data_IF_397336543126
#
_entry.id   IF_397336543126
#
_cell.length_a   1.000
_cell.length_b   1.000
_cell.length_c   1.000
_cell.angle_alpha   90.00
_cell.angle_beta   90.00
_cell.angle_gamma   90.00
#
_symmetry.space_group_name_H-M   'P 1'
#
loop_
_entity.id
_entity.type
_entity.pdbx_description
1 polymer ?
#
# COMPACT_ATOMS: atom_id res chain seq x y z
N UNK A 1 37.63 -19.06 -21.93
CA UNK A 1 36.70 -19.24 -21.34
C UNK A 1 36.16 -17.89 -20.35
N UNK A 2 35.51 -16.68 -20.45
CA UNK A 2 35.76 -15.88 -19.76
C UNK A 2 34.53 -15.93 -18.65
N UNK A 3 35.61 -16.00 -17.64
CA UNK A 3 34.79 -15.87 -15.90
C UNK A 3 33.88 -14.80 -15.86
N UNK A 4 32.71 -15.22 -15.95
CA UNK A 4 31.81 -13.80 -15.76
C UNK A 4 31.64 -13.57 -14.27
N UNK A 5 32.32 -13.18 -13.69
CA UNK A 5 32.71 -13.17 -12.28
C UNK A 5 31.20 -12.03 -11.81
N UNK A 6 29.63 -13.03 -11.97
CA UNK A 6 28.65 -12.26 -11.49
C UNK A 6 28.72 -11.56 -9.85
N UNK A 7 29.22 -10.29 -9.74
CA UNK A 7 29.24 -8.96 -8.52
C UNK A 7 27.73 -9.52 -8.27
N UNK A 8 28.28 -9.69 -6.61
CA UNK A 8 26.65 -9.42 -6.19
C UNK A 8 25.55 -8.87 -6.12
N UNK A 9 25.79 -7.53 -7.02
CA UNK A 9 25.38 -6.36 -7.60
C UNK A 9 25.89 -5.52 -9.05
N UNK A 10 25.03 -6.29 -9.57
CA UNK A 10 24.88 -5.71 -11.23
C UNK A 10 23.79 -4.90 -11.23
N UNK A 11 23.89 -3.73 -11.52
CA UNK A 11 22.57 -2.64 -12.42
C UNK A 11 22.35 -2.90 -13.56
N UNK A 12 20.69 -3.55 -13.77
CA UNK A 12 20.15 -3.46 -14.96
C UNK A 12 20.31 -2.58 -15.95
N UNK A 13 19.78 -0.75 -15.12
CA UNK A 13 20.24 0.15 -15.79
C UNK A 13 19.92 0.86 -15.10
N UNK A 14 21.51 1.72 -14.38
CA UNK A 14 21.96 2.76 -13.39
C UNK A 14 20.99 2.31 -12.41
N UNK A 15 21.02 3.31 -11.28
CA UNK A 15 20.23 3.57 -10.11
C UNK A 15 18.64 4.10 -10.03
N UNK A 16 18.21 2.84 -8.97
CA UNK A 16 16.75 3.59 -9.28
C UNK A 16 16.58 4.20 -8.53
N UNK A 17 15.29 5.58 -9.17
CA UNK A 17 14.75 6.70 -8.79
C UNK A 17 15.76 7.69 -8.52
N UNK A 18 16.31 8.10 -9.60
CA UNK A 18 17.77 8.85 -9.71
C UNK A 18 18.11 10.20 -9.28
N UNK A 19 16.69 10.61 -9.57
CA UNK A 19 16.39 11.85 -8.73
C UNK A 19 16.11 12.09 -7.37
N UNK A 20 15.74 11.18 -6.74
CA UNK A 20 15.59 11.24 -5.26
C UNK A 20 16.53 10.16 -4.44
N UNK A 21 17.16 9.20 -5.02
CA UNK A 21 17.94 8.53 -4.71
C UNK A 21 18.99 9.25 -3.90
N UNK A 22 19.15 8.72 -3.01
CA UNK A 22 20.06 9.06 -1.38
C UNK A 22 19.90 10.79 -1.40
N UNK A 23 19.07 11.60 -1.46
CA UNK A 23 18.72 12.96 -1.23
C UNK A 23 18.18 13.15 0.12
N UNK A 24 17.66 12.38 0.75
CA UNK A 24 17.51 12.72 2.31
C UNK A 24 18.46 12.43 3.30
N UNK A 25 19.64 13.23 3.31
CA UNK A 25 20.68 12.80 4.74
C UNK A 25 19.80 12.68 6.18
N UNK A 26 20.13 11.35 6.56
CA UNK A 26 19.98 11.12 7.67
C UNK A 26 20.96 11.47 9.10
N UNK A 27 20.62 12.23 9.97
CA UNK A 27 21.15 12.42 11.26
C UNK A 27 22.02 11.42 12.22
N UNK A 28 23.47 11.06 11.90
CA UNK A 28 23.91 10.43 12.94
C UNK A 28 24.25 11.19 13.97
N UNK A 29 24.04 10.45 14.87
CA UNK A 29 24.01 10.43 16.35
C UNK A 29 23.04 11.89 16.76
N UNK A 30 22.05 11.28 16.81
CA UNK A 30 20.75 12.73 17.24
C UNK A 30 19.31 11.63 18.29
N UNK A 31 20.05 10.45 18.56
CA UNK A 31 18.94 9.56 19.58
C UNK A 31 18.20 9.08 18.38
N UNK A 32 17.56 7.97 18.30
CA UNK A 32 16.50 6.93 18.20
C UNK A 32 15.35 7.30 17.28
N UNK A 33 14.55 8.39 17.81
CA UNK A 33 13.57 9.18 17.85
C UNK A 33 13.53 9.94 16.74
N UNK A 34 14.34 10.72 16.62
CA UNK A 34 14.88 11.89 15.85
C UNK A 34 15.42 10.87 14.37
N UNK A 35 16.16 10.16 14.34
CA UNK A 35 16.71 8.95 13.42
C UNK A 35 15.41 8.58 12.92
N UNK A 36 14.30 7.73 13.72
CA UNK A 36 13.19 7.31 13.10
C UNK A 36 11.91 8.37 12.28
N UNK A 37 12.13 9.41 12.35
CA UNK A 37 10.96 10.38 11.92
C UNK A 37 11.36 10.92 10.64
N UNK A 38 12.96 11.01 10.74
CA UNK A 38 13.45 10.69 9.27
C UNK A 38 13.46 9.87 8.31
N UNK A 39 13.15 8.90 9.20
CA UNK A 39 12.98 7.67 8.01
C UNK A 39 11.48 6.65 7.93
N UNK A 40 10.78 7.62 8.78
CA UNK A 40 8.87 7.63 8.73
C UNK A 40 8.35 7.70 7.37
N UNK A 41 8.79 7.94 6.27
CA UNK A 41 8.15 8.89 5.47
C UNK A 41 7.85 7.67 4.19
N UNK A 42 9.15 6.68 3.77
CA UNK A 42 8.58 6.04 2.86
C UNK A 42 7.92 4.61 3.25
N UNK A 43 7.47 4.41 4.46
CA UNK A 43 6.47 3.41 5.16
C UNK A 43 5.15 4.04 5.04
N UNK A 44 4.66 5.63 5.45
CA UNK A 44 3.55 5.74 5.01
C UNK A 44 3.50 5.89 3.30
N UNK A 45 4.08 6.09 2.40
CA UNK A 45 3.69 6.10 1.10
C UNK A 45 3.43 4.73 0.91
N UNK A 46 3.56 3.59 1.38
CA UNK A 46 3.53 2.53 1.01
C UNK A 46 1.86 1.99 1.78
N UNK A 47 2.26 2.97 2.96
CA UNK A 47 0.75 2.41 3.99
C UNK A 47 -0.41 2.90 3.44
N UNK A 48 -0.50 4.18 2.83
CA UNK A 48 -1.82 4.75 2.21
C UNK A 48 -2.15 3.81 0.61
N UNK A 49 -1.75 2.90 0.15
CA UNK A 49 -2.08 2.03 -0.87
C UNK A 49 -2.95 1.37 -0.38
N UNK A 50 -2.34 0.63 0.69
CA UNK A 50 -3.64 -0.28 1.59
C UNK A 50 -4.57 0.39 2.20
N UNK A 51 -5.03 1.55 2.23
CA UNK A 51 -6.23 2.39 2.62
C UNK A 51 -7.33 2.63 1.46
N UNK A 52 -6.62 2.12 0.29
CA UNK A 52 -7.78 2.49 -0.95
C UNK A 52 -9.43 2.06 -0.99
N UNK A 53 -10.18 2.96 -1.61
CA UNK A 53 -11.59 2.49 -1.30
C UNK A 53 -12.18 1.30 -1.92
N UNK A 54 -10.79 0.49 -3.03
CA UNK A 54 -11.34 -0.72 -3.60
C UNK A 54 -11.33 -2.01 -2.57
N UNK A 55 -11.05 -1.87 -1.18
CA UNK A 55 -11.25 -2.44 -0.30
C UNK A 55 -12.41 -2.32 1.21
N UNK A 56 -12.68 -0.95 0.86
CA UNK A 56 -13.96 -0.19 1.78
C UNK A 56 -15.17 -1.20 1.74
N UNK A 57 -15.79 -1.80 0.74
CA UNK A 57 -16.52 -2.07 0.72
C UNK A 57 -16.75 -3.14 1.06
N UNK A 58 -15.75 -4.41 0.50
CA UNK A 58 -15.59 -5.44 1.46
C UNK A 58 -15.33 -5.62 2.90
N UNK A 59 -14.86 -4.61 3.35
CA UNK A 59 -14.53 -4.65 4.76
C UNK A 59 -15.97 -4.13 5.23
N UNK A 60 -16.71 -3.32 4.96
CA UNK A 60 -17.76 -3.12 5.34
C UNK A 60 -18.96 -4.20 5.23
N UNK A 61 -19.13 -4.44 3.72
CA UNK A 61 -20.16 -6.17 3.91
C UNK A 61 -19.81 -7.64 5.28
N UNK A 62 -18.45 -7.38 4.41
CA UNK A 62 -17.98 -8.43 5.96
C UNK A 62 -18.31 -8.25 7.35
N UNK A 63 -18.22 -7.12 7.70
CA UNK A 63 -18.36 -6.62 9.02
C UNK A 63 -20.11 -6.88 9.39
N UNK A 64 -20.65 -6.24 8.24
CA UNK A 64 -22.36 -6.88 8.03
C UNK A 64 -22.82 -8.18 8.21
N UNK A 65 -22.22 -8.70 7.44
CA UNK A 65 -22.80 -10.08 7.41
C UNK A 65 -21.75 -10.81 8.88
N UNK A 66 -20.37 -11.13 8.99
CA UNK A 66 -19.81 -11.70 9.44
C UNK A 66 -19.58 -10.55 11.13
N UNK A 67 -20.02 -9.58 11.03
CA UNK A 67 -19.65 -8.94 12.45
C UNK A 67 -17.83 -8.64 12.82
N UNK A 68 -17.73 -8.56 13.77
CA UNK A 68 -15.87 -8.80 14.04
C UNK A 68 -15.66 -10.02 14.08
N UNK A 69 -16.09 -11.23 13.43
CA UNK A 69 -15.35 -12.38 13.37
C UNK A 69 -14.06 -11.79 12.50
N UNK A 70 -13.78 -11.21 11.22
CA UNK A 70 -12.79 -11.23 10.25
C UNK A 70 -12.01 -10.48 10.92
N UNK A 71 -11.97 -10.07 12.09
CA UNK A 71 -11.06 -8.82 12.02
C UNK A 71 -9.93 -9.67 12.55
N UNK A 72 -9.56 -10.99 13.28
CA UNK A 72 -8.25 -11.50 13.38
C UNK A 72 -8.07 -11.52 11.84
N UNK A 73 -8.76 -12.20 10.93
CA UNK A 73 -7.93 -11.98 9.53
C UNK A 73 -7.21 -10.89 8.84
N UNK A 74 -8.01 -9.97 8.85
CA UNK A 74 -7.47 -8.66 8.44
C UNK A 74 -5.95 -8.16 9.54
N UNK A 75 -5.70 -8.44 10.91
CA UNK A 75 -4.82 -8.61 11.41
C UNK A 75 -3.75 -9.30 10.85
N UNK A 76 -4.19 -11.03 10.34
CA UNK A 76 -3.52 -11.79 9.61
C UNK A 76 -2.65 -11.39 8.47
N UNK A 77 -3.77 -10.74 7.77
CA UNK A 77 -3.29 -10.42 6.37
C UNK A 77 -2.55 -9.14 6.46
N UNK A 78 -2.60 -8.29 7.42
CA UNK A 78 -1.70 -7.18 7.75
C UNK A 78 -0.40 -7.48 8.22
N UNK A 79 -0.37 -8.59 9.10
CA UNK A 79 1.35 -9.15 9.34
C UNK A 79 1.98 -9.44 8.26
N UNK A 80 1.06 -10.32 7.82
CA UNK A 80 1.63 -10.75 6.18
C UNK A 80 2.40 -9.85 5.21
N UNK A 81 1.42 -8.87 4.96
CA UNK A 81 1.74 -7.57 4.52
C UNK A 81 3.19 -6.75 4.58
N UNK A 82 3.11 -6.35 6.47
CA UNK A 82 4.04 -6.23 6.66
C UNK A 82 5.35 -6.54 6.36
N UNK A 83 5.24 -8.32 7.02
CA UNK A 83 6.48 -9.02 6.26
C UNK A 83 7.01 -9.26 4.87
N UNK A 84 6.43 -9.28 3.81
CA UNK A 84 6.42 -9.33 2.31
C UNK A 84 7.28 -7.50 2.38
N UNK A 85 6.41 -6.30 2.95
CA UNK A 85 6.70 -5.27 2.81
C UNK A 85 8.20 -5.17 3.58
N UNK A 86 8.28 -5.73 4.72
CA UNK A 86 9.96 -5.63 5.51
C UNK A 86 10.82 -6.13 4.23
N UNK A 87 10.92 -7.09 3.73
CA UNK A 87 11.23 -8.02 3.11
C UNK A 87 11.73 -7.07 1.88
N UNK A 88 10.75 -6.51 0.65
CA UNK A 88 11.37 -5.41 0.21
C UNK A 88 11.90 -4.46 -0.03
N UNK A 89 11.54 -4.12 1.27
CA UNK A 89 13.04 -2.55 1.83
C UNK A 89 14.32 -3.27 1.94
N UNK A 90 14.15 -4.43 2.86
CA UNK A 90 15.53 -5.14 2.88
C UNK A 90 16.65 -4.97 1.55
N UNK A 91 15.60 -5.67 0.57
CA UNK A 91 16.22 -5.86 -0.55
C UNK A 91 17.00 -4.15 -1.11
N UNK A 92 15.86 -3.14 -0.86
CA UNK A 92 16.19 -2.02 -1.66
C UNK A 92 17.38 -1.62 -0.67
N UNK A 93 17.35 -1.36 0.36
CA UNK A 93 18.85 -0.67 1.35
C UNK A 93 20.10 -1.38 1.00
N UNK A 94 19.52 -2.90 1.06
CA UNK A 94 21.05 -3.93 1.24
C UNK A 94 21.50 -3.61 -0.02
N UNK A 95 20.89 -4.01 -1.14
CA UNK A 95 21.52 -4.15 -2.72
C UNK A 95 21.55 -2.94 -3.59
N UNK A 96 20.80 -1.84 -2.61
CA UNK A 96 21.00 -0.33 -3.71
C UNK A 96 20.21 -0.73 -4.92
N UNK A 97 19.17 -1.57 -5.21
CA UNK A 97 18.86 -1.97 -6.62
C UNK A 97 17.13 -2.48 -6.36
N UNK A 98 16.00 -1.58 -6.87
CA UNK A 98 15.07 -1.90 -6.52
C UNK A 98 14.42 -3.44 -7.20
N UNK A 99 13.47 -4.01 -6.32
CA UNK A 99 12.71 -5.43 -6.85
C UNK A 99 12.63 -5.54 -8.02
N UNK A 100 12.28 -4.50 -9.42
CA UNK A 100 12.32 -4.61 -10.89
C UNK A 100 13.56 -5.10 -11.34
N UNK A 101 14.89 -4.03 -11.03
CA UNK A 101 16.25 -3.84 -11.46
C UNK A 101 16.75 -5.61 -10.75
N UNK A 102 16.54 -5.85 -9.48
CA UNK A 102 17.03 -7.02 -9.34
C UNK A 102 16.41 -8.68 -9.69
N UNK A 103 15.15 -8.23 -10.33
CA UNK A 103 14.20 -9.61 -11.21
C UNK A 103 14.73 -9.16 -12.33
N UNK A 104 14.84 -8.05 -13.19
CA UNK A 104 15.30 -7.89 -14.62
C UNK A 104 16.84 -8.06 -14.84
N UNK A 105 17.95 -8.34 -13.77
CA UNK A 105 19.44 -8.85 -13.59
C UNK A 105 18.92 -10.28 -12.95
N UNK A 106 18.08 -10.76 -12.71
CA UNK A 106 18.30 -12.19 -12.74
C UNK A 106 17.52 -13.14 -13.53
N UNK A 107 16.60 -12.30 -14.19
CA UNK A 107 15.70 -13.06 -15.24
C UNK A 107 15.99 -12.81 -16.99
N UNK A 108 15.90 -13.47 -17.90
CA UNK A 108 15.50 -13.07 -19.25
C UNK A 108 14.89 -12.15 -19.47
N UNK A 109 15.23 -10.73 -21.24
CA UNK A 109 14.45 -9.79 -21.22
C UNK A 109 13.21 -10.56 -21.39
N UNK A 110 12.60 -11.54 -21.90
CA UNK A 110 11.15 -12.20 -22.47
C UNK A 110 10.47 -11.84 -21.14
N UNK A 111 10.94 -12.82 -19.61
CA UNK A 111 9.84 -12.81 -18.81
C UNK A 111 10.09 -11.17 -18.03
N UNK A 112 11.31 -10.50 -17.95
CA UNK A 112 11.02 -9.12 -17.47
C UNK A 112 10.10 -8.33 -18.07
N UNK A 113 9.50 -8.14 -19.52
CA UNK A 113 8.59 -7.68 -20.42
C UNK A 113 7.50 -8.31 -19.65
N UNK A 114 6.71 -9.65 -19.18
CA UNK A 114 5.92 -9.99 -19.17
C UNK A 114 5.47 -9.28 -17.63
N UNK A 115 6.37 -9.21 -16.88
CA UNK A 115 6.59 -8.90 -15.42
C UNK A 115 6.07 -7.31 -15.77
N UNK A 116 6.49 -6.52 -16.49
CA UNK A 116 6.40 -4.93 -16.35
C UNK A 116 4.86 -5.15 -16.39
N UNK A 117 4.35 -5.39 -17.64
CA UNK A 117 2.74 -5.91 -18.12
C UNK A 117 2.06 -6.05 -17.23
N UNK A 118 2.77 -7.09 -16.76
CA UNK A 118 1.78 -7.45 -15.15
C UNK A 118 1.58 -6.42 -14.26
N UNK A 119 2.29 -5.83 -13.92
CA UNK A 119 2.69 -4.89 -12.67
C UNK A 119 2.14 -3.83 -13.39
N UNK A 120 2.10 -3.23 -15.03
CA UNK A 120 1.15 -1.79 -15.42
C UNK A 120 0.03 -1.78 -15.24
N UNK A 121 -0.65 -3.20 -15.16
CA UNK A 121 -1.57 -3.99 -15.20
C UNK A 121 -2.81 -3.61 -13.71
N UNK A 122 -1.46 -4.26 -13.00
CA UNK A 122 -1.97 -4.13 -11.38
C UNK A 122 -2.12 -2.52 -11.46
N UNK A 123 -1.12 -1.32 -11.19
CA UNK A 123 -1.51 -0.25 -11.02
C UNK A 123 -2.78 0.32 -11.70
N UNK A 124 -2.62 0.02 -12.99
CA UNK A 124 -4.08 0.58 -13.25
C UNK A 124 -5.00 0.15 -13.26
N UNK A 125 -5.45 -0.79 -12.31
CA UNK A 125 -6.81 -1.32 -11.56
C UNK A 125 -6.65 -0.60 -10.21
N UNK A 126 -5.45 -0.46 -9.64
CA UNK A 126 -5.48 0.58 -8.59
C UNK A 126 -5.85 1.67 -9.05
N UNK A 127 -5.45 2.14 -10.23
CA UNK A 127 -5.90 3.59 -10.51
C UNK A 127 -6.69 3.84 -10.71
N UNK A 128 -7.66 2.85 -11.68
CA UNK A 128 -9.10 2.89 -11.99
C UNK A 128 -9.74 2.91 -10.71
N UNK A 129 -9.53 2.58 -9.05
CA UNK A 129 -10.45 2.40 -8.14
C UNK A 129 -10.46 3.74 -7.69
N UNK A 130 -9.13 4.38 -7.74
CA UNK A 130 -9.25 6.06 -7.19
C UNK A 130 -9.55 6.35 -7.64
N UNK A 131 -9.48 6.30 -8.78
CA UNK A 131 -10.38 7.75 -9.68
C UNK A 131 -12.16 7.78 -9.69
N UNK A 132 -12.47 6.22 -9.53
CA UNK A 132 -13.77 5.90 -9.45
C UNK A 132 -14.27 6.77 -7.54
N UNK A 133 -13.14 6.19 -6.96
CA UNK A 133 -13.23 6.77 -5.35
C UNK A 133 -13.86 8.18 -5.53
N UNK A 134 -12.52 8.90 -5.83
CA UNK A 134 -12.22 10.18 -6.09
C UNK A 134 -13.42 11.04 -6.90
N UNK A 135 -14.49 10.57 -8.02
CA UNK A 135 -15.32 10.93 -8.63
C UNK A 135 -16.67 10.64 -8.15
N UNK A 136 -16.47 9.57 -7.49
CA UNK A 136 -17.86 9.30 -6.28
C UNK A 136 -17.85 10.34 -5.56
N UNK A 137 -16.62 10.24 -4.40
CA UNK A 137 -16.61 11.79 -3.34
C UNK A 137 -17.20 13.05 -4.09
N UNK A 138 -16.98 14.03 -5.29
CA UNK A 138 -17.13 14.42 -5.72
C UNK A 138 -18.28 15.03 -5.81
N UNK A 139 -19.07 13.76 -6.45
CA UNK A 139 -20.22 13.94 -6.43
C UNK A 139 -21.09 13.74 -5.22
N UNK A 140 -20.99 13.27 -4.12
CA UNK A 140 -21.23 12.61 -2.48
C UNK A 140 -21.11 14.36 -2.22
N UNK A 141 -19.97 15.25 -2.55
CA UNK A 141 -19.57 15.99 -1.32
C UNK A 141 -19.90 17.95 -2.09
N UNK A 142 -20.25 17.95 -3.86
CA UNK A 142 -20.41 19.05 -4.45
C UNK A 142 -21.47 19.21 -5.47
N UNK A 143 -22.20 17.67 -5.38
CA UNK A 143 -23.09 17.33 -6.32
C UNK A 143 -22.80 17.50 -7.65
N UNK A 144 -21.35 17.03 -8.08
CA UNK A 144 -20.72 17.63 -9.43
C UNK A 144 -21.71 16.52 -10.58
N UNK A 145 -21.91 16.50 -11.31
CA UNK A 145 -22.17 15.27 -12.18
C UNK A 145 -21.44 14.18 -12.60
N UNK A 146 -21.53 12.84 -12.11
CA UNK A 146 -20.25 11.31 -12.23
C UNK A 146 -19.16 11.95 -13.71
N UNK A 147 -19.99 11.95 -14.77
CA UNK A 147 -18.90 11.89 -15.65
C UNK A 147 -18.55 13.51 -15.64
N UNK A 148 -18.47 14.74 -15.39
CA UNK A 148 -17.86 15.86 -14.68
C UNK A 148 -16.80 15.44 -13.80
N UNK A 149 -17.48 14.55 -12.88
CA UNK A 149 -16.53 14.06 -11.38
C UNK A 149 -15.19 13.42 -12.33
N UNK A 150 -15.24 12.85 -13.09
CA UNK A 150 -14.23 11.94 -13.74
C UNK A 150 -13.01 12.73 -14.47
N UNK A 151 -13.97 13.65 -15.56
CA UNK A 151 -12.98 14.61 -16.14
C UNK A 151 -12.32 15.36 -15.19
N UNK A 152 -13.01 15.95 -14.06
CA UNK A 152 -12.11 16.76 -12.54
C UNK A 152 -11.04 15.88 -12.13
N UNK A 153 -10.94 14.77 -12.34
CA UNK A 153 -10.00 13.67 -11.35
C UNK A 153 -8.78 13.83 -12.29
N UNK A 154 -8.82 13.50 -13.85
CA UNK A 154 -8.19 13.22 -14.66
C UNK A 154 -6.90 15.00 -14.65
N UNK A 155 -7.25 15.77 -14.12
CA UNK A 155 -6.17 17.02 -13.45
C UNK A 155 -5.54 16.85 -12.55
N UNK A 156 -5.50 15.55 -11.96
CA UNK A 156 -4.77 15.29 -11.09
C UNK A 156 -3.05 15.12 -11.52
N UNK A 157 -2.77 15.00 -12.32
CA UNK A 157 -1.75 15.09 -13.24
C UNK A 157 -0.89 16.79 -13.13
N UNK A 158 -1.85 17.55 -13.22
CA UNK A 158 -1.66 18.98 -12.66
C UNK A 158 -1.22 18.78 -11.11
N UNK A 159 -1.43 18.25 -10.52
CA UNK A 159 -1.87 18.00 -9.22
C UNK A 159 0.06 17.32 -9.04
N UNK A 160 0.24 16.68 -9.37
CA UNK A 160 1.54 15.49 -9.01
C UNK A 160 2.51 16.37 -9.87
N UNK A 161 2.43 17.03 -10.77
CA UNK A 161 2.93 17.96 -11.39
C UNK A 161 3.40 19.36 -10.29
N UNK A 162 2.76 20.06 -9.80
CA UNK A 162 2.98 20.56 -8.52
C UNK A 162 4.19 19.87 -7.44
N UNK A 163 3.37 18.71 -7.13
CA UNK A 163 3.95 17.90 -5.88
C UNK A 163 5.52 17.89 -6.44
N UNK A 164 6.14 17.63 -7.58
CA UNK A 164 7.35 17.48 -7.73
C UNK A 164 8.26 18.47 -7.27
N UNK A 165 7.64 19.55 -7.45
CA UNK A 165 8.20 20.72 -6.99
C UNK A 165 8.68 20.63 -5.73
N UNK A 166 7.43 20.12 -4.76
CA UNK A 166 7.38 20.69 -2.90
C UNK A 166 8.62 19.60 -2.58
N UNK A 167 9.06 18.74 -2.77
CA UNK A 167 10.09 18.26 -2.32
C UNK A 167 9.72 16.88 -1.84
N UNK A 168 10.76 15.67 -1.72
CA UNK A 168 9.86 14.43 -0.97
C UNK A 168 9.89 14.60 0.52
N UNK A 169 10.69 15.03 1.47
CA UNK A 169 10.50 15.26 2.81
C UNK A 169 8.58 16.07 2.80
N UNK A 170 8.01 16.74 2.06
CA UNK A 170 6.73 17.29 2.20
C UNK A 170 5.48 16.45 1.69
N UNK A 171 6.60 15.66 0.53
CA UNK A 171 5.59 14.56 0.13
C UNK A 171 4.71 13.47 1.05
N UNK A 172 5.67 13.12 1.61
CA UNK A 172 5.45 12.18 2.67
C UNK A 172 4.63 12.96 3.48
N UNK A 173 4.97 14.21 4.38
CA UNK A 173 4.03 14.83 5.29
C UNK A 173 3.00 15.15 4.85
N UNK A 174 2.75 15.34 3.86
CA UNK A 174 1.31 15.38 2.79
C UNK A 174 0.47 13.78 2.96
N UNK A 175 1.27 12.82 2.68
CA UNK A 175 0.48 11.34 2.78
C UNK A 175 0.46 10.90 4.33
N UNK A 176 0.96 10.96 5.28
CA UNK A 176 0.71 11.45 6.46
C UNK A 176 -0.38 11.89 7.07
N UNK A 177 -0.60 13.02 6.61
CA UNK A 177 -1.76 14.18 6.70
C UNK A 177 -2.78 13.13 6.00
N UNK A 178 -3.07 12.74 5.12
CA UNK A 178 -4.32 12.03 4.10
C UNK A 178 -4.45 10.81 5.22
N UNK A 179 -3.49 10.16 5.43
CA UNK A 179 -4.10 9.16 6.33
C UNK A 179 -4.27 9.40 7.52
N UNK A 180 -4.06 10.50 8.51
CA UNK A 180 -4.40 10.40 9.40
C UNK A 180 -6.09 11.76 9.44
N UNK A 181 -6.37 12.07 8.72
CA UNK A 181 -7.29 12.03 7.99
C UNK A 181 -8.72 11.38 7.85
N UNK A 182 -7.90 10.17 6.96
CA UNK A 182 -9.41 8.82 6.86
C UNK A 182 -9.24 8.46 7.92
N UNK A 183 -8.05 8.06 8.66
CA UNK A 183 -8.16 7.55 10.21
C UNK A 183 -8.92 8.26 11.17
N UNK A 184 -9.09 9.37 11.36
CA UNK A 184 -9.50 10.39 12.23
C UNK A 184 -11.00 10.17 12.12
N UNK A 185 -11.68 10.58 10.34
CA UNK A 185 -13.24 10.21 10.09
C UNK A 185 -13.75 8.97 10.34
N UNK A 186 -12.88 7.54 9.95
CA UNK A 186 -13.57 6.60 10.51
C UNK A 186 -13.38 6.24 12.30
N UNK A 187 -12.26 6.54 13.22
CA UNK A 187 -12.62 6.29 14.38
C UNK A 187 -13.78 7.41 14.85
N UNK A 188 -13.99 8.65 14.01
CA UNK A 188 -14.87 9.59 14.59
C UNK A 188 -16.27 9.04 14.61
N UNK A 189 -16.40 8.36 13.90
CA UNK A 189 -17.59 7.61 13.32
C UNK A 189 -17.91 6.05 14.27
N UNK A 190 -16.66 5.52 14.37
CA UNK A 190 -16.53 4.17 15.24
C UNK A 190 -17.27 4.60 16.71
N UNK A 191 -16.48 5.76 17.24
CA UNK A 191 -16.71 6.20 18.60
C UNK A 191 -17.61 6.51 18.61
N UNK A 192 -18.99 7.30 18.04
CA UNK A 192 -20.20 7.36 18.39
C UNK A 192 -21.26 6.43 18.11
N UNK A 193 -20.86 5.51 17.52
CA UNK A 193 -21.60 4.02 17.25
C UNK A 193 -21.66 3.25 18.19
N UNK A 194 -20.99 3.95 19.41
CA UNK A 194 -20.72 3.40 21.15
C UNK A 194 -20.57 1.39 20.57
N UNK A 195 -19.48 1.02 19.90
CA UNK A 195 -18.95 -0.45 19.92
C UNK A 195 -19.39 -0.83 21.30
N UNK A 196 -19.22 -2.04 21.31
CA UNK A 196 -19.21 -3.49 22.54
C UNK A 196 -17.72 -3.98 22.33
N UNK A 197 -16.89 -2.80 23.23
CA UNK A 197 -15.67 -2.99 22.51
C UNK A 197 -14.78 -4.82 22.83
N UNK A 198 -15.87 -5.00 24.22
CA UNK A 198 -15.24 -6.36 24.34
C UNK A 198 -15.39 -7.75 23.10
N UNK A 199 -16.14 -7.53 22.33
CA UNK A 199 -16.64 -7.63 21.01
C UNK A 199 -15.90 -7.59 20.05
N UNK A 200 -15.44 -6.58 20.11
CA UNK A 200 -14.64 -6.00 19.03
C UNK A 200 -13.15 -6.91 19.16
N UNK A 201 -12.56 -6.93 20.55
CA UNK A 201 -11.39 -7.40 20.79
C UNK A 201 -11.59 -8.75 20.97
N UNK A 202 -12.74 -9.39 21.16
CA UNK A 202 -12.68 -11.16 20.88
C UNK A 202 -12.41 -11.54 19.49
N UNK A 203 -13.16 -10.38 18.41
CA UNK A 203 -12.97 -10.28 17.03
C UNK A 203 -11.41 -10.66 16.25
N UNK A 204 -10.33 -10.16 17.47
CA UNK A 204 -8.75 -9.83 16.96
C UNK A 204 -8.38 -11.70 17.20
N UNK A 205 -9.04 -12.33 17.90
CA UNK A 205 -8.97 -13.98 18.55
C UNK A 205 -9.47 -14.86 17.26
N UNK A 206 -8.66 -15.39 16.40
CA UNK A 206 -8.94 -16.43 15.52
C UNK A 206 -9.38 -17.40 16.34
N UNK A 207 -10.96 -17.94 15.35
CA UNK A 207 -11.65 -19.11 15.84
C UNK A 207 -11.74 -19.77 14.42
N UNK A 208 -12.00 -20.87 14.72
CA UNK A 208 -12.38 -21.63 14.58
C UNK A 208 -13.91 -21.60 13.13
N UNK A 209 -14.69 -20.63 13.75
CA UNK A 209 -15.70 -20.26 13.15
C UNK A 209 -15.84 -19.22 12.23
N UNK A 210 -14.35 -18.29 12.17
CA UNK A 210 -13.88 -17.64 11.03
C UNK A 210 -13.59 -18.46 9.41
N UNK A 211 -13.23 -19.41 9.76
CA UNK A 211 -12.83 -20.49 8.29
C UNK A 211 -13.83 -21.47 8.37
N UNK A 212 -15.02 -21.50 8.78
CA UNK A 212 -15.99 -22.10 8.64
C UNK A 212 -17.10 -22.13 7.39
N UNK A 213 -17.40 -22.97 6.86
CA UNK A 213 -18.82 -22.88 5.26
C UNK A 213 -19.87 -22.30 6.22
N UNK A 214 -20.25 -22.05 7.09
CA UNK A 214 -21.32 -21.77 7.63
C UNK A 214 -21.24 -20.56 8.69
N UNK A 215 -22.06 -19.81 9.11
CA UNK A 215 -23.29 -19.32 7.78
C UNK A 215 -23.10 -19.20 6.62
N UNK A 216 -23.84 -19.19 5.75
CA UNK A 216 -23.86 -18.32 4.51
C UNK A 216 -25.17 -17.04 4.67
N UNK A 217 -24.35 -16.31 4.50
CA UNK A 217 -25.21 -15.02 4.17
C UNK A 217 -24.43 -13.95 3.21
N UNK A 218 -25.79 -13.80 2.34
CA UNK A 218 -25.90 -12.92 1.30
C UNK A 218 -25.09 -13.61 -0.18
N UNK A 219 -24.85 -14.66 0.35
CA UNK A 219 -24.23 -16.33 -0.71
C UNK A 219 -22.65 -16.12 -0.03
N UNK A 220 -22.20 -15.27 0.63
CA UNK A 220 -20.71 -15.03 0.99
C UNK A 220 -20.91 -16.62 2.84
N UNK A 221 -19.66 -16.67 2.79
CA UNK A 221 -19.42 -17.64 3.96
C UNK A 221 -18.40 -16.85 4.37
N UNK A 222 -17.86 -16.92 5.82
CA UNK A 222 -16.75 -16.48 7.01
C UNK A 222 -15.48 -16.75 5.93
N UNK A 223 -15.52 -18.08 5.40
CA UNK A 223 -14.44 -18.61 4.92
C UNK A 223 -13.86 -18.27 3.44
N UNK A 224 -15.04 -17.84 2.75
CA UNK A 224 -15.14 -16.85 1.35
C UNK A 224 -14.95 -15.20 1.64
N UNK A 225 -15.00 -14.88 3.00
CA UNK A 225 -14.43 -13.64 3.22
C UNK A 225 -13.08 -13.23 4.03
N UNK A 226 -12.62 -14.67 4.67
CA UNK A 226 -11.30 -14.90 5.16
C UNK A 226 -10.34 -14.58 3.58
N UNK A 227 -10.63 -15.80 2.72
CA UNK A 227 -10.15 -15.99 1.88
C UNK A 227 -10.12 -14.56 1.25
N UNK A 228 -10.71 -14.11 0.96
CA UNK A 228 -10.72 -12.77 -0.04
C UNK A 228 -10.17 -11.70 1.02
N UNK A 229 -10.15 -11.65 1.53
CA UNK A 229 -9.14 -10.49 2.46
C UNK A 229 -7.74 -11.13 2.66
N UNK A 230 -7.25 -12.50 2.76
CA UNK A 230 -5.79 -13.15 2.59
C UNK A 230 -5.67 -13.10 0.95
N UNK A 231 -6.40 -12.90 0.00
CA UNK A 231 -5.99 -12.51 -1.21
C UNK A 231 -5.76 -11.55 -1.56
N UNK A 232 -6.27 -10.67 -1.14
CA UNK A 232 -6.11 -9.50 -1.39
C UNK A 232 -5.25 -8.57 -0.43
N UNK A 233 -4.00 -9.33 0.12
CA UNK A 233 -3.26 -8.60 0.89
C UNK A 233 -2.10 -8.19 0.49
N UNK A 234 -1.92 -8.59 -0.69
CA UNK A 234 -0.28 -8.35 -1.67
C UNK A 234 -0.72 -7.57 -2.63
N UNK A 235 -0.29 -5.89 -2.86
CA UNK A 235 -0.46 -5.16 -3.65
C UNK A 235 1.04 -5.33 -4.60
N UNK A 236 1.50 -6.24 -5.61
CA UNK A 236 2.16 -6.12 -6.09
C UNK A 236 3.50 -4.74 -6.73
N UNK A 237 2.41 -3.93 -6.98
CA UNK A 237 3.31 -2.53 -7.16
C UNK A 237 3.99 -1.82 -6.03
N UNK A 238 3.34 -2.41 -4.81
CA UNK A 238 3.68 -1.95 -3.56
C UNK A 238 4.80 -2.43 -3.16
N UNK A 239 5.25 -3.37 -3.28
CA UNK A 239 6.41 -4.35 -3.02
C UNK A 239 7.59 -3.40 -4.25
N UNK A 240 7.61 -3.36 -5.40
CA UNK A 240 8.41 -2.45 -6.49
C UNK A 240 8.60 -0.53 -5.36
N UNK A 241 7.48 -0.32 -5.37
CA UNK A 241 7.49 0.77 -4.95
C UNK A 241 8.65 1.08 -3.57
N UNK A 242 8.49 0.33 -2.71
CA UNK A 242 8.95 -0.02 -1.15
C UNK A 242 10.27 -0.24 -1.45
N UNK A 243 10.61 -1.41 -2.22
CA UNK A 243 11.87 -1.20 -2.76
C UNK A 243 12.77 -0.21 -2.86
N UNK A 244 12.04 0.49 -3.95
CA UNK A 244 12.59 1.87 -4.47
C UNK A 244 12.89 2.78 -3.87
N UNK A 245 12.00 3.18 -3.17
CA UNK A 245 11.89 4.42 -1.67
C UNK A 245 12.46 4.12 -0.39
N UNK A 246 12.95 3.17 -0.03
CA UNK A 246 13.84 2.64 0.66
C UNK A 246 14.87 3.37 0.52
N UNK A 247 15.81 3.59 -0.60
CA UNK A 247 17.01 4.24 -1.15
C UNK A 247 16.30 5.51 -1.10
N UNK A 248 15.35 6.08 -1.22
CA UNK A 248 15.97 7.64 -0.79
C UNK A 248 16.72 8.21 0.24
N UNK A 249 16.65 7.73 1.27
CA UNK A 249 17.88 7.98 2.07
C UNK A 249 19.52 7.54 2.05
N UNK A 250 20.19 8.37 2.38
CA UNK A 250 21.64 8.29 1.99
C UNK A 250 21.73 7.14 3.15
N UNK A 251 22.80 6.16 2.73
CA UNK A 251 23.31 5.57 3.58
C UNK A 251 24.98 5.52 4.27
#
# INVERSE_FOLDING_TARGET
MREKKHKLVQYANGKSLEEVNGTVKVPHNKGFLRTLLAYSGPGALVAVGYMDPGNWSTSITGGQDFQYRLMSVILISSLIAMLLQYMAAKLGIVTQMDLAQAIRARTSKALGIVLWILTELAIMATDIAEVIGAAIALYLLFHIPLIIAVFITVLDVLLLLLLTKIGFRKIEALVVCLILVILGVFIYQVVLSDPVWKEVFRGFIPTTKTFASHPVINGDTPLTGALGIIGATVMPHNLYLHSAISQTREI
#
